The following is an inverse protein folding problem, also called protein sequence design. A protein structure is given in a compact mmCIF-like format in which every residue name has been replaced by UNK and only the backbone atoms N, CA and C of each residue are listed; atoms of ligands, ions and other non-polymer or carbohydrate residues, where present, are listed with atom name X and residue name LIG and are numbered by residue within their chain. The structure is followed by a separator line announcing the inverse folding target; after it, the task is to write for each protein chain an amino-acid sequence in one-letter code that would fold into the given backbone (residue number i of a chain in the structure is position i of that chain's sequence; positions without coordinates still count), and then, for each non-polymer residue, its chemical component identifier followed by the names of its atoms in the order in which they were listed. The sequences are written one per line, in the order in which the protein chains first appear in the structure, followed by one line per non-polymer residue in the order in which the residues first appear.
data_IF_622811825778
#
_entry.id   IF_622811825778
#
_cell.length_a   1.000
_cell.length_b   1.000
_cell.length_c   1.000
_cell.angle_alpha   90.00
_cell.angle_beta   90.00
_cell.angle_gamma   90.00
#
_symmetry.space_group_name_H-M   'P 1'
#
loop_
_entity.id
_entity.type
_entity.pdbx_description
1 polymer ?
#
# COMPACT_ATOMS: atom_id res chain seq x y z
N UNK A 1 -12.29 -3.74 -17.61
CA UNK A 1 -11.78 -3.08 -16.59
C UNK A 1 -12.08 -1.47 -16.74
N UNK A 2 -12.99 -1.00 -15.43
CA UNK A 2 -12.94 0.53 -15.07
C UNK A 2 -11.78 1.19 -15.38
N UNK A 3 -11.78 2.14 -15.98
CA UNK A 3 -10.49 2.89 -16.01
C UNK A 3 -10.05 3.93 -14.50
N UNK A 4 -8.85 3.44 -13.72
CA UNK A 4 -8.32 3.89 -12.97
C UNK A 4 -8.58 5.64 -12.74
N UNK A 5 -9.33 6.13 -11.47
CA UNK A 5 -8.95 7.34 -11.49
C UNK A 5 -7.74 7.51 -10.35
N UNK A 6 -7.12 7.88 -10.81
CA UNK A 6 -6.01 8.59 -10.24
C UNK A 6 -6.24 9.69 -8.82
N UNK A 7 -6.96 10.73 -9.82
CA UNK A 7 -7.54 11.71 -8.74
C UNK A 7 -7.86 11.21 -7.47
N UNK A 8 -8.62 9.81 -7.51
CA UNK A 8 -9.88 9.25 -6.48
C UNK A 8 -8.52 8.57 -5.90
N UNK A 9 -7.52 8.13 -5.65
CA UNK A 9 -6.41 6.92 -5.13
C UNK A 9 -5.93 7.95 -4.00
N UNK A 10 -6.41 7.23 -2.65
CA UNK A 10 -5.89 7.48 -1.26
C UNK A 10 -4.38 6.65 -1.21
N UNK A 11 -3.64 7.14 -0.37
CA UNK A 11 -2.73 6.14 -0.13
C UNK A 11 -2.41 5.89 1.42
N UNK A 12 -2.62 4.53 1.87
CA UNK A 12 -2.05 4.38 3.40
C UNK A 12 -0.90 3.51 3.48
N UNK A 13 0.18 4.28 4.11
CA UNK A 13 1.12 3.25 4.35
C UNK A 13 1.60 2.47 6.17
N UNK A 14 1.91 1.47 6.14
CA UNK A 14 1.74 0.53 7.55
C UNK A 14 3.52 -0.20 7.29
N UNK A 15 4.16 0.57 8.70
CA UNK A 15 5.43 0.36 8.46
C UNK A 15 6.19 0.71 9.85
N UNK A 16 4.98 0.45 10.98
CA UNK A 16 5.46 0.75 12.44
C UNK A 16 5.82 2.34 12.66
N UNK A 17 6.65 2.64 13.33
CA UNK A 17 7.45 3.75 13.19
C UNK A 17 7.91 4.38 11.95
N UNK A 18 8.21 3.86 11.21
CA UNK A 18 8.13 4.40 10.12
C UNK A 18 7.34 4.91 8.63
N UNK A 19 5.98 4.72 9.19
CA UNK A 19 4.86 4.89 8.37
C UNK A 19 5.12 6.51 7.74
N UNK A 20 4.93 7.53 8.92
CA UNK A 20 4.76 8.95 8.72
C UNK A 20 5.71 9.16 7.28
N UNK A 21 7.27 8.64 7.78
CA UNK A 21 8.08 9.24 6.71
C UNK A 21 8.10 8.20 5.26
N UNK A 22 7.61 7.31 5.38
CA UNK A 22 7.88 6.50 4.02
C UNK A 22 6.34 6.94 3.22
N UNK A 23 5.29 7.25 4.13
CA UNK A 23 4.15 7.55 3.43
C UNK A 23 4.55 8.98 2.69
N UNK A 24 5.10 9.77 3.07
CA UNK A 24 5.93 11.18 2.62
C UNK A 24 6.31 10.81 1.42
N UNK A 25 7.19 10.28 1.55
CA UNK A 25 8.68 9.56 0.07
C UNK A 25 7.75 8.99 -0.86
N UNK A 26 6.23 8.18 -0.45
CA UNK A 26 5.41 7.82 -1.12
C UNK A 26 4.57 8.66 -2.27
N UNK A 27 4.54 9.79 -1.55
CA UNK A 27 3.19 10.34 -2.49
C UNK A 27 4.08 11.60 -3.08
N UNK A 28 5.98 11.69 -2.59
CA UNK A 28 6.68 12.21 -3.81
C UNK A 28 7.01 11.83 -4.86
N UNK A 29 7.13 10.04 -4.95
CA UNK A 29 7.00 9.17 -5.62
C UNK A 29 6.38 8.97 -7.17
N UNK A 30 4.84 9.48 -6.09
CA UNK A 30 3.48 9.60 -6.92
C UNK A 30 3.59 10.71 -7.62
N UNK A 31 4.15 11.79 -7.47
CA UNK A 31 4.11 13.34 -8.06
C UNK A 31 5.25 13.54 -8.79
N UNK A 32 6.30 12.88 -8.45
CA UNK A 32 7.44 12.42 -9.59
C UNK A 32 7.29 11.67 -10.84
N UNK A 33 5.88 10.72 -11.07
CA UNK A 33 5.26 9.88 -11.63
C UNK A 33 4.44 10.67 -12.35
N UNK A 34 4.20 12.26 -12.20
CA UNK A 34 3.09 12.69 -12.68
C UNK A 34 1.71 12.42 -12.23
N UNK A 35 1.46 11.58 -11.35
CA UNK A 35 0.72 10.81 -10.92
C UNK A 35 0.02 11.92 -9.25
N UNK A 36 -0.74 13.07 -9.75
CA UNK A 36 -0.81 13.78 -8.30
C UNK A 36 -2.28 12.89 -7.57
N UNK A 37 -1.84 12.45 -6.78
CA UNK A 37 -2.83 12.24 -5.41
C UNK A 37 -3.72 13.39 -4.71
N UNK A 38 -5.20 13.36 -5.00
CA UNK A 38 -5.82 14.68 -4.26
C UNK A 38 -5.94 14.96 -2.63
N UNK A 39 -5.64 15.92 -2.19
CA UNK A 39 -5.89 16.40 -0.88
C UNK A 39 -7.61 16.44 -0.79
N UNK A 40 -8.43 15.24 -0.83
CA UNK A 40 -9.41 16.17 -1.21
C UNK A 40 -10.78 14.91 -0.33
N UNK A 41 -11.92 15.20 -0.10
CA UNK A 41 -12.76 14.54 1.37
C UNK A 41 -13.44 13.70 0.53
N UNK A 42 -13.34 12.54 1.92
CA UNK A 42 -14.81 12.16 1.87
C UNK A 42 -15.52 11.88 0.80
N UNK A 43 -15.73 10.92 -0.24
CA UNK A 43 -16.86 10.17 -0.61
C UNK A 43 -16.85 8.67 -1.03
N UNK A 44 -18.02 8.35 -0.88
CA UNK A 44 -18.20 7.23 -0.87
C UNK A 44 -17.94 6.84 -2.42
N UNK A 45 -17.11 5.36 -2.11
CA UNK A 45 -16.22 5.03 -3.66
C UNK A 45 -14.75 5.20 -3.43
N UNK A 46 -14.32 5.33 -2.00
CA UNK A 46 -12.37 5.80 -2.56
C UNK A 46 -11.72 4.75 -2.70
N UNK A 47 -10.94 4.88 -4.07
CA UNK A 47 -9.95 3.60 -4.02
C UNK A 47 -8.48 3.95 -3.32
N UNK A 48 -8.49 2.97 -2.34
CA UNK A 48 -7.13 2.95 -1.35
C UNK A 48 -6.27 2.22 -1.87
N UNK A 49 -5.03 2.61 -1.74
CA UNK A 49 -3.49 1.92 -2.30
C UNK A 49 -2.97 2.25 -1.13
N UNK A 50 -2.47 0.59 -0.91
CA UNK A 50 -2.24 0.64 0.84
C UNK A 50 -0.57 -0.17 0.71
N UNK A 51 0.24 -0.02 1.51
CA UNK A 51 1.31 -0.66 1.59
C UNK A 51 1.62 -0.59 2.76
N UNK A 52 2.07 -1.97 3.26
CA UNK A 52 2.35 -2.69 4.13
C UNK A 52 3.72 -3.06 4.34
N UNK A 53 4.39 -2.87 5.30
CA UNK A 53 5.86 -3.14 5.54
C UNK A 53 6.03 -3.50 7.26
N UNK A 54 5.16 -4.97 7.28
CA UNK A 54 5.13 -5.10 8.65
C UNK A 54 6.46 -5.74 9.64
N UNK A 55 7.05 -6.01 10.51
CA UNK A 55 7.85 -6.26 11.20
C UNK A 55 7.46 -7.07 12.30
N UNK A 56 7.54 -8.04 12.45
CA UNK A 56 6.78 -9.15 13.82
C UNK A 56 8.08 -9.70 14.32
N UNK A 57 8.31 -9.54 15.45
CA UNK A 57 9.44 -10.28 16.31
C UNK A 57 9.06 -11.73 16.38
N UNK A 58 10.19 -12.70 16.17
CA UNK A 58 9.55 -14.12 16.02
C UNK A 58 10.24 -14.91 17.83
N UNK A 59 10.12 -13.93 18.66
CA UNK A 59 10.06 -14.23 20.17
C UNK A 59 11.21 -15.42 20.05
N UNK A 60 11.41 -16.42 21.06
CA UNK A 60 12.20 -17.57 21.10
C UNK A 60 12.82 -18.51 20.25
N UNK A 61 11.64 -18.55 19.33
CA UNK A 61 12.24 -19.44 18.35
C UNK A 61 13.12 -19.26 17.08
N UNK A 62 13.19 -17.71 16.70
CA UNK A 62 14.19 -16.73 15.83
C UNK A 62 15.02 -16.35 16.60
N UNK A 63 16.03 -16.36 17.61
CA UNK A 63 16.47 -14.96 17.90
C UNK A 63 17.31 -14.01 16.70
N UNK A 64 17.18 -12.99 17.07
CA UNK A 64 17.73 -11.70 15.80
C UNK A 64 16.82 -11.82 14.85
N UNK A 65 15.54 -12.65 14.56
CA UNK A 65 14.78 -12.75 13.25
C UNK A 65 13.80 -11.78 13.32
N UNK A 66 13.09 -11.85 12.68
CA UNK A 66 11.51 -10.97 12.48
C UNK A 66 10.90 -11.73 11.31
N UNK A 67 9.34 -11.79 11.40
CA UNK A 67 8.33 -12.07 10.53
C UNK A 67 8.61 -10.68 10.06
N UNK A 68 8.89 -10.37 8.10
CA UNK A 68 8.73 -9.66 7.92
C UNK A 68 7.77 -9.54 6.38
N UNK A 69 6.68 -8.75 6.40
CA UNK A 69 5.35 -8.91 5.79
C UNK A 69 5.88 -7.50 4.90
N UNK A 70 5.86 -7.41 3.55
CA UNK A 70 5.63 -6.58 2.31
C UNK A 70 4.69 -6.90 1.75
N UNK A 71 3.44 -5.92 1.35
CA UNK A 71 2.28 -6.07 0.61
C UNK A 71 2.18 -4.47 -0.09
N UNK A 72 1.02 -4.75 -1.31
CA UNK A 72 0.80 -3.16 -1.59
C UNK A 72 -0.57 -4.00 -2.61
N UNK A 73 -1.25 -3.21 -2.13
CA UNK A 73 -3.28 -3.67 -2.35
C UNK A 73 -3.82 -2.14 -3.02
N UNK A 74 -4.74 -2.36 -3.66
CA UNK A 74 -5.40 -1.72 -3.94
C UNK A 74 -6.89 -2.18 -4.19
N UNK A 75 -7.54 -1.23 -2.75
CA UNK A 75 -8.97 -1.99 -2.23
C UNK A 75 -9.59 -0.64 -2.67
N UNK A 76 -10.88 -1.30 -2.94
CA UNK A 76 -12.36 -0.17 -2.94
C UNK A 76 -13.72 -0.43 -2.75
N UNK A 77 -14.12 0.70 -1.45
CA UNK A 77 -14.91 -0.15 -0.42
C UNK A 77 -15.97 0.34 -1.75
N UNK A 78 -17.13 -1.07 -1.70
CA UNK A 78 -18.24 -1.19 -2.69
C UNK A 78 -19.22 -1.32 -1.78
N UNK A 79 -20.63 -0.54 -1.86
CA UNK A 79 -21.92 -1.24 -0.92
C UNK A 79 -22.59 -2.03 -1.96
N UNK A 80 -22.80 -3.34 -2.07
CA UNK A 80 -23.92 -3.91 -2.86
C UNK A 80 -25.45 -3.61 -2.51
N UNK A 81 -25.70 -3.65 -3.82
CA UNK A 81 -27.26 -2.94 -4.24
C UNK A 81 -28.71 -3.72 -3.43
N UNK A 82 -28.32 -5.06 -3.23
CA UNK A 82 -28.78 -5.88 -2.87
C UNK A 82 -29.15 -5.92 -1.13
N UNK A 83 -28.26 -5.29 -0.27
CA UNK A 83 -28.04 -4.65 1.12
C UNK A 83 -27.16 -3.80 1.23
N UNK A 84 -27.33 -2.44 1.24
CA UNK A 84 -26.88 -1.05 1.23
C UNK A 84 -25.66 -1.35 2.70
N UNK A 85 -26.54 -2.11 3.67
CA UNK A 85 -26.17 -1.62 5.17
C UNK A 85 -24.61 -2.64 5.04
N UNK A 86 -24.30 -3.46 4.29
CA UNK A 86 -23.07 -4.27 4.26
C UNK A 86 -21.88 -3.64 3.56
N UNK A 87 -20.67 -2.98 3.98
CA UNK A 87 -19.70 -2.58 3.26
C UNK A 87 -18.74 -3.90 2.86
N UNK A 88 -18.42 -3.77 1.97
CA UNK A 88 -17.29 -5.11 1.20
C UNK A 88 -16.12 -4.06 0.93
N UNK A 89 -15.03 -4.69 0.89
CA UNK A 89 -13.68 -4.12 0.32
C UNK A 89 -13.24 -5.24 -0.92
N UNK A 90 -13.38 -4.76 -1.90
CA UNK A 90 -12.59 -5.37 -3.03
C UNK A 90 -11.44 -4.87 -3.64
N UNK A 91 -10.37 -6.13 -3.37
CA UNK A 91 -9.07 -5.90 -3.84
C UNK A 91 -8.87 -6.14 -5.46
N UNK A 92 -8.52 -5.05 -6.14
CA UNK A 92 -8.54 -4.88 -7.13
C UNK A 92 -7.09 -5.23 -7.48
N UNK A 93 -5.80 -5.29 -7.12
CA UNK A 93 -4.54 -5.17 -7.17
C UNK A 93 -3.80 -5.67 -5.79
N UNK A 94 -2.90 -6.71 -5.67
CA UNK A 94 -2.89 -7.66 -4.66
C UNK A 94 -1.51 -7.60 -4.77
N UNK A 95 -0.54 -7.87 -3.62
CA UNK A 95 0.98 -8.12 -4.31
C UNK A 95 1.33 -8.58 -2.86
N UNK A 96 1.81 -9.55 -2.53
CA UNK A 96 1.99 -9.59 -0.94
C UNK A 96 3.45 -10.96 -0.84
N UNK A 97 4.25 -10.29 -0.04
CA UNK A 97 5.47 -11.64 0.46
C UNK A 97 5.93 -11.75 1.96
N UNK A 98 6.06 -12.41 2.31
CA UNK A 98 6.36 -13.13 3.89
C UNK A 98 8.03 -13.78 3.79
N UNK A 99 8.11 -13.27 4.52
CA UNK A 99 9.79 -13.81 5.03
C UNK A 99 10.28 -13.57 6.33
N UNK A 100 11.48 -14.94 6.73
CA UNK A 100 12.16 -14.58 7.92
C UNK A 100 13.18 -13.56 7.56
N UNK A 101 13.57 -12.90 8.09
CA UNK A 101 14.70 -11.93 7.49
C UNK A 101 15.42 -11.23 9.21
N UNK A 102 16.66 -10.70 9.26
CA UNK A 102 17.21 -9.56 10.14
C UNK A 102 16.11 -8.67 10.41
N UNK A 103 15.76 -8.31 11.46
CA UNK A 103 15.25 -6.61 11.73
C UNK A 103 15.77 -5.44 10.02
N UNK A 104 14.52 -4.71 9.24
CA UNK A 104 14.99 -4.12 8.18
C UNK A 104 15.33 -2.84 8.67
N UNK A 105 16.75 -2.15 8.10
CA UNK A 105 16.44 -0.85 9.13
C UNK A 105 15.61 -0.15 7.65
N UNK A 106 15.58 1.46 7.65
CA UNK A 106 14.75 2.50 7.21
C UNK A 106 15.30 2.34 5.76
N UNK A 107 16.45 2.17 5.24
CA UNK A 107 17.05 2.72 4.16
C UNK A 107 16.03 1.30 2.94
N UNK A 108 16.55 0.06 3.96
CA UNK A 108 15.72 -0.93 2.87
C UNK A 108 13.92 -1.09 3.14
N UNK A 109 13.47 -0.44 4.00
CA UNK A 109 12.23 -0.35 4.03
C UNK A 109 11.69 0.51 2.95
N UNK A 110 12.61 1.94 2.61
CA UNK A 110 12.40 2.88 1.97
C UNK A 110 12.80 2.01 0.12
N UNK A 111 14.05 1.13 0.08
CA UNK A 111 13.91 0.47 -0.96
C UNK A 111 12.78 -0.52 -1.06
N UNK A 112 12.34 -0.95 -0.17
CA UNK A 112 11.05 -2.01 -0.62
C UNK A 112 9.95 -1.41 -1.17
N UNK A 113 9.83 -0.14 -0.69
CA UNK A 113 8.44 0.73 -0.93
C UNK A 113 8.57 1.25 -2.08
N UNK A 114 9.70 1.48 -2.59
CA UNK A 114 10.11 2.43 -3.59
C UNK A 114 10.06 1.64 -5.02
N UNK A 115 10.32 -0.40 -4.78
CA UNK A 115 10.30 -1.11 -5.42
C UNK A 115 8.74 -1.55 -5.60
N UNK A 116 8.00 -1.88 -4.68
CA UNK A 116 6.67 -2.09 -5.23
C UNK A 116 5.56 -0.92 -5.57
N UNK A 117 5.99 0.18 -5.56
CA UNK A 117 5.59 1.35 -5.80
C UNK A 117 5.42 1.69 -7.59
N UNK A 118 7.09 1.48 -7.82
CA UNK A 118 7.32 1.35 -9.24
C UNK A 118 6.85 0.23 -9.71
N UNK A 119 6.74 -0.80 -9.18
CA UNK A 119 5.97 -1.64 -10.21
C UNK A 119 4.21 -1.33 -10.15
N UNK A 120 3.75 -1.04 -9.26
CA UNK A 120 2.30 -0.42 -9.75
C UNK A 120 2.25 0.78 -10.88
N UNK A 121 3.10 1.69 -10.43
CA UNK A 121 3.36 2.66 -11.28
C UNK A 121 3.59 2.78 -12.84
N UNK A 122 3.91 1.24 -12.97
CA UNK A 122 4.34 0.86 -14.35
C UNK A 122 3.68 0.49 -15.08
N UNK A 123 3.00 -0.39 -14.10
CA UNK A 123 1.31 -1.43 -14.76
C UNK A 123 0.45 -0.42 -15.45
N UNK A 124 0.41 1.27 -14.61
CA UNK A 124 -0.66 2.02 -15.19
C UNK A 124 -0.27 2.61 -16.73
N UNK A 125 0.85 2.50 -16.97
CA UNK A 125 1.57 2.96 -18.13
C UNK A 125 1.28 2.65 -19.43
N UNK A 126 1.51 0.81 -19.07
CA UNK A 126 1.02 -0.37 -20.15
C UNK A 126 -0.65 -0.27 -20.27
N UNK A 127 -1.29 0.36 -19.60
CA UNK A 127 -3.12 0.16 -19.80
C UNK A 127 -3.74 1.52 -20.32
#
# INVERSE_FOLDING_TARGET
MKALRIDQLQISVLAGRFSHALTARALQQFNHAGLALSPGQHHNGRLTLGVELIQQPLEDRCPGKILYESGLYLVEQIQPTRNPRVSIWSDTWLRETTLVVAPRTQAQLESDQDALLQQFIDSLKTH
#
